data_IF_109903087187
#
_entry.id   IF_109903087187
#
_cell.length_a   1.000
_cell.length_b   1.000
_cell.length_c   1.000
_cell.angle_alpha   90.00
_cell.angle_beta   90.00
_cell.angle_gamma   90.00
#
_symmetry.space_group_name_H-M   'P 1'
#
loop_
_entity.id
_entity.type
_entity.pdbx_description
1 polymer ?
#
# COMPACT_ATOMS: atom_id res chain seq x y z
N UNK A 1 -38.22 17.02 0.13
CA UNK A 1 -37.90 18.69 -0.03
C UNK A 1 -37.91 18.93 -1.64
N UNK A 2 -38.97 19.89 -2.27
CA UNK A 2 -38.94 19.57 -3.59
C UNK A 2 -37.91 20.90 -4.56
N UNK A 3 -37.44 20.24 -5.39
CA UNK A 3 -36.95 21.45 -6.32
C UNK A 3 -36.94 23.31 -5.91
N UNK A 4 -37.85 23.44 -6.02
CA UNK A 4 -38.56 25.27 -5.87
C UNK A 4 -38.03 25.10 -4.33
N UNK A 5 -38.25 24.21 -3.32
CA UNK A 5 -37.66 24.80 -2.23
C UNK A 5 -36.87 24.99 -1.53
N UNK A 6 -35.71 23.96 -2.23
CA UNK A 6 -34.10 24.03 -2.61
C UNK A 6 -33.68 25.04 -2.70
N UNK A 7 -34.04 25.50 -3.87
CA UNK A 7 -33.60 26.79 -5.17
C UNK A 7 -34.01 28.29 -3.79
N UNK A 8 -35.40 28.18 -3.20
CA UNK A 8 -35.45 29.01 -2.66
C UNK A 8 -34.93 29.26 -1.38
N UNK A 9 -33.96 28.35 -1.20
CA UNK A 9 -33.53 28.18 0.41
C UNK A 9 -32.07 28.39 0.06
N UNK A 10 -31.77 27.67 -0.82
CA UNK A 10 -29.96 28.21 -1.06
C UNK A 10 -30.18 29.73 -1.50
N UNK A 11 -30.67 30.10 -2.34
CA UNK A 11 -30.86 31.68 -2.57
C UNK A 11 -30.65 32.59 -1.74
N UNK A 12 -31.97 32.23 -0.74
CA UNK A 12 -31.63 32.87 0.21
C UNK A 12 -31.09 32.76 1.70
N UNK A 13 -30.19 31.68 1.52
CA UNK A 13 -28.94 31.72 2.93
C UNK A 13 -27.89 32.14 2.08
N UNK A 14 -27.99 32.72 0.81
CA UNK A 14 -26.62 32.72 -0.66
C UNK A 14 -26.79 34.80 0.39
N UNK A 15 -28.43 35.26 0.55
CA UNK A 15 -28.10 36.45 0.76
C UNK A 15 -28.70 37.32 -0.84
N UNK A 16 -28.98 36.19 -1.56
CA UNK A 16 -29.36 36.78 -3.00
C UNK A 16 -30.77 37.10 -3.19
N UNK A 17 -31.03 37.99 -4.51
CA UNK A 17 -33.01 38.13 -5.17
C UNK A 17 -32.46 37.03 -6.15
N UNK A 18 -33.60 37.56 -6.33
CA UNK A 18 -33.92 36.17 -7.77
C UNK A 18 -33.41 36.89 -8.83
N UNK A 19 -33.43 38.65 -8.95
CA UNK A 19 -32.72 39.34 -10.44
C UNK A 19 -31.27 38.51 -10.32
N UNK A 20 -30.34 38.91 -8.89
CA UNK A 20 -28.99 38.79 -9.01
C UNK A 20 -28.73 37.23 -9.14
N UNK A 21 -29.77 36.35 -9.17
CA UNK A 21 -29.23 35.05 -9.28
C UNK A 21 -29.57 34.70 -10.55
N UNK A 22 -30.52 35.55 -11.58
CA UNK A 22 -31.18 35.11 -13.18
C UNK A 22 -29.92 36.06 -13.74
N UNK A 23 -29.52 36.90 -13.17
CA UNK A 23 -28.41 37.95 -13.89
C UNK A 23 -26.89 37.01 -14.09
N UNK A 24 -26.79 36.46 -13.19
CA UNK A 24 -25.47 35.75 -12.85
C UNK A 24 -25.27 34.76 -13.72
N UNK A 25 -26.21 33.74 -13.61
CA UNK A 25 -26.49 32.56 -15.05
C UNK A 25 -27.15 32.82 -16.46
N UNK A 26 -27.09 34.21 -16.69
CA UNK A 26 -27.31 34.84 -17.99
C UNK A 26 -28.97 33.99 -18.45
N UNK A 27 -29.75 33.83 -17.68
CA UNK A 27 -31.62 33.75 -17.63
C UNK A 27 -31.97 35.27 -17.35
N UNK A 28 -33.70 34.86 -17.89
CA UNK A 28 -34.84 36.21 -17.51
C UNK A 28 -35.07 35.65 -16.56
N UNK A 29 -35.21 37.00 -15.33
CA UNK A 29 -35.95 36.68 -14.06
C UNK A 29 -36.93 36.26 -14.03
N UNK A 30 -38.40 35.91 -14.82
CA UNK A 30 -39.40 35.12 -14.86
C UNK A 30 -39.17 33.95 -15.17
N UNK A 31 -38.09 33.39 -16.14
CA UNK A 31 -37.68 32.04 -15.80
C UNK A 31 -37.04 31.29 -14.77
N UNK A 32 -36.24 32.53 -13.75
CA UNK A 32 -35.51 31.67 -12.74
C UNK A 32 -36.86 31.72 -11.68
N UNK A 33 -37.89 32.38 -11.70
CA UNK A 33 -39.43 32.98 -10.83
C UNK A 33 -40.09 31.54 -10.97
N UNK A 34 -39.99 31.10 -12.42
CA UNK A 34 -40.90 30.07 -12.71
C UNK A 34 -40.28 28.65 -11.81
N UNK A 35 -39.21 28.58 -11.89
CA UNK A 35 -38.14 27.20 -11.39
C UNK A 35 -38.54 27.77 -9.90
N UNK A 36 -38.40 28.38 -9.46
CA UNK A 36 -38.83 28.73 -7.67
C UNK A 36 -40.11 28.87 -7.30
N UNK A 37 -40.94 28.93 -8.26
CA UNK A 37 -41.97 28.32 -7.95
C UNK A 37 -42.78 27.25 -8.17
N UNK A 38 -42.21 26.36 -8.50
CA UNK A 38 -42.30 24.83 -8.93
C UNK A 38 -43.00 25.03 -10.31
N UNK A 39 -43.06 26.33 -11.46
CA UNK A 39 -44.00 26.02 -12.65
C UNK A 39 -43.13 25.44 -13.70
N UNK A 40 -42.19 25.52 -13.29
CA UNK A 40 -40.72 24.59 -14.60
C UNK A 40 -39.67 23.34 -13.25
N UNK A 41 -39.84 22.31 -13.50
CA UNK A 41 -39.38 21.63 -12.63
C UNK A 41 -37.82 21.05 -13.45
N UNK A 42 -37.23 21.56 -14.89
CA UNK A 42 -36.37 20.85 -15.58
C UNK A 42 -35.70 22.53 -15.96
N UNK A 43 -34.03 22.73 -15.87
CA UNK A 43 -33.64 23.67 -16.61
C UNK A 43 -32.14 23.35 -16.99
N UNK A 44 -31.54 23.81 -17.87
CA UNK A 44 -30.04 23.39 -18.29
C UNK A 44 -29.02 24.61 -17.65
N UNK A 45 -29.55 25.56 -16.89
CA UNK A 45 -29.40 26.58 -16.07
C UNK A 45 -29.21 26.21 -14.42
N UNK A 46 -29.45 24.86 -14.35
CA UNK A 46 -29.64 24.13 -12.14
C UNK A 46 -28.22 24.05 -12.38
N UNK A 47 -27.17 23.68 -12.68
CA UNK A 47 -25.76 23.36 -12.09
C UNK A 47 -25.02 24.90 -12.09
N UNK A 48 -25.43 25.70 -13.13
CA UNK A 48 -25.14 27.17 -12.93
C UNK A 48 -24.90 27.98 -11.52
N UNK A 49 -26.67 27.47 -11.11
CA UNK A 49 -27.46 27.92 -10.46
C UNK A 49 -26.55 27.63 -9.13
N UNK A 50 -26.58 26.43 -8.74
CA UNK A 50 -25.66 25.87 -7.91
C UNK A 50 -24.54 26.02 -7.61
N UNK A 51 -23.82 26.14 -8.48
CA UNK A 51 -22.26 26.91 -8.57
C UNK A 51 -22.87 28.39 -8.08
N UNK A 52 -23.33 29.18 -8.30
CA UNK A 52 -23.52 30.72 -7.65
C UNK A 52 -23.98 30.69 -6.34
N UNK A 53 -24.71 29.65 -6.57
CA UNK A 53 -25.57 29.22 -4.96
C UNK A 53 -24.51 28.67 -4.12
N UNK A 54 -23.46 28.26 -4.44
CA UNK A 54 -22.03 27.36 -3.69
C UNK A 54 -23.15 26.22 -2.89
N UNK A 55 -23.76 25.43 -3.84
CA UNK A 55 -24.51 24.21 -3.62
C UNK A 55 -24.20 23.44 -4.66
N UNK A 56 -24.31 21.95 -3.89
CA UNK A 56 -24.25 20.87 -4.73
C UNK A 56 -25.26 20.64 -6.05
N UNK A 57 -24.84 20.45 -7.55
CA UNK A 57 -25.71 20.47 -8.56
C UNK A 57 -26.69 19.31 -8.22
N UNK A 58 -25.65 18.02 -7.65
CA UNK A 58 -26.95 16.99 -7.51
C UNK A 58 -27.85 17.12 -6.59
N UNK A 59 -27.45 17.59 -5.21
CA UNK A 59 -28.39 17.89 -4.24
C UNK A 59 -29.38 18.56 -4.71
N UNK A 60 -29.07 20.21 -5.74
CA UNK A 60 -30.02 21.21 -5.87
C UNK A 60 -31.01 20.35 -6.69
N UNK A 61 -30.60 19.57 -7.58
CA UNK A 61 -31.58 18.74 -8.58
C UNK A 61 -32.59 17.37 -8.12
N UNK A 62 -31.67 16.63 -7.89
CA UNK A 62 -32.30 15.58 -7.08
C UNK A 62 -32.91 15.31 -5.94
N UNK A 63 -32.34 16.31 -4.74
CA UNK A 63 -32.25 16.45 -2.99
C UNK A 63 -31.27 15.22 -2.62
N UNK A 64 -31.11 14.52 -2.93
CA UNK A 64 -29.95 14.12 -2.94
C UNK A 64 -28.30 14.13 -2.59
N UNK A 65 -27.88 14.05 -1.38
CA UNK A 65 -26.48 14.69 -1.07
C UNK A 65 -25.31 13.73 -2.30
N UNK A 66 -24.58 14.09 -2.79
CA UNK A 66 -23.41 13.73 -3.45
C UNK A 66 -22.64 13.61 -2.41
N UNK A 67 -22.45 11.84 -1.94
CA UNK A 67 -21.45 11.54 -1.10
C UNK A 67 -20.12 11.85 -2.26
N UNK A 68 -19.18 13.18 -1.66
CA UNK A 68 -18.34 12.87 -2.50
C UNK A 68 -17.57 11.57 -2.45
N UNK A 69 -17.09 11.21 -3.40
CA UNK A 69 -16.70 10.06 -3.65
C UNK A 69 -15.23 10.65 -2.80
N UNK A 70 -14.93 9.83 -2.05
CA UNK A 70 -13.31 10.04 -1.48
C UNK A 70 -12.67 9.71 -2.69
N UNK A 71 -11.63 10.95 -2.99
CA UNK A 71 -10.80 11.29 -3.66
C UNK A 71 -10.21 10.01 -3.05
N UNK A 72 -9.26 8.94 -4.16
CA UNK A 72 -8.60 7.66 -3.85
C UNK A 72 -7.00 8.18 -4.04
N UNK A 73 -7.09 9.50 -4.12
CA UNK A 73 -5.39 10.30 -4.20
C UNK A 73 -5.84 12.05 -3.51
N UNK A 74 -5.25 11.79 -2.39
CA UNK A 74 -4.90 13.22 -2.05
C UNK A 74 -3.39 13.66 -2.44
N UNK A 75 -3.02 14.66 -3.25
CA UNK A 75 -1.99 15.40 -3.75
C UNK A 75 -1.64 16.55 -2.86
N UNK A 76 -2.15 16.81 -1.83
CA UNK A 76 -2.38 18.95 -1.68
C UNK A 76 -1.61 18.17 -0.73
N UNK A 77 -0.26 19.40 -0.78
CA UNK A 77 0.81 19.81 0.24
C UNK A 77 1.87 18.97 0.86
N UNK A 78 2.29 17.90 -0.41
CA UNK A 78 3.40 17.01 0.32
C UNK A 78 4.58 17.37 0.04
N UNK A 79 5.12 17.82 1.00
CA UNK A 79 6.89 18.44 0.48
C UNK A 79 7.47 17.40 0.59
N UNK A 80 8.27 16.81 -0.58
CA UNK A 80 8.98 15.65 -1.32
C UNK A 80 10.80 16.70 -0.72
N UNK A 81 11.25 15.66 0.26
CA UNK A 81 12.37 16.01 -0.01
C UNK A 81 13.23 14.92 -0.07
N UNK A 82 14.65 15.21 -0.50
CA UNK A 82 15.63 13.93 -0.72
C UNK A 82 16.35 13.72 0.36
N UNK A 83 16.02 12.49 1.10
CA UNK A 83 16.85 11.52 1.75
C UNK A 83 18.88 11.15 0.93
N UNK A 84 19.15 11.65 1.42
CA UNK A 84 20.75 11.32 1.20
C UNK A 84 21.83 10.13 2.75
N UNK A 85 21.94 9.44 2.19
CA UNK A 85 22.63 8.45 3.02
C UNK A 85 24.18 9.71 4.55
N UNK A 86 23.63 9.45 5.86
CA UNK A 86 24.05 10.14 6.16
C UNK A 86 23.35 11.44 6.96
N UNK A 87 21.94 11.83 6.34
CA UNK A 87 21.44 12.68 6.81
C UNK A 87 20.74 12.20 7.87
N UNK A 88 20.23 13.27 9.17
CA UNK A 88 19.47 12.50 9.83
C UNK A 88 17.93 12.11 9.63
N UNK A 89 17.43 11.17 10.08
CA UNK A 89 16.14 10.27 9.48
C UNK A 89 15.19 11.47 9.97
N UNK A 90 14.53 11.55 8.72
CA UNK A 90 13.39 12.65 9.41
C UNK A 90 12.36 12.11 10.37
N UNK A 91 11.95 13.20 11.33
CA UNK A 91 10.67 12.78 12.32
C UNK A 91 9.60 12.05 11.63
N UNK A 92 8.81 11.18 12.47
CA UNK A 92 8.20 9.62 11.55
C UNK A 92 8.57 8.60 10.68
N UNK A 93 10.06 8.75 10.85
CA UNK A 93 10.37 7.51 9.75
C UNK A 93 11.81 6.83 10.77
N UNK A 94 11.61 5.66 10.75
CA UNK A 94 12.79 4.46 10.38
C UNK A 94 13.65 4.44 9.73
N UNK A 95 15.06 4.14 10.19
CA UNK A 95 16.13 3.86 8.99
C UNK A 95 16.25 2.42 9.36
N UNK A 96 16.17 1.42 8.10
CA UNK A 96 16.48 0.24 8.20
C UNK A 96 17.44 -0.19 7.50
N UNK A 97 18.65 -0.74 8.25
CA UNK A 97 19.89 -1.35 7.12
C UNK A 97 19.78 -1.99 5.99
N UNK A 98 20.40 -1.44 4.95
CA UNK A 98 20.17 -1.82 3.40
C UNK A 98 21.55 -2.84 3.36
N UNK A 99 21.68 -3.82 2.83
CA UNK A 99 22.56 -4.77 2.61
C UNK A 99 22.74 -5.06 0.78
N UNK A 100 23.27 -4.08 0.21
CA UNK A 100 23.07 -4.06 -1.16
C UNK A 100 24.19 -5.63 -2.08
N UNK A 101 24.34 -5.71 -0.82
CA UNK A 101 25.67 -7.22 -1.66
C UNK A 101 25.07 -8.56 -0.87
N UNK A 102 24.40 -8.27 -0.46
CA UNK A 102 23.43 -9.67 0.23
C UNK A 102 22.45 -9.83 -0.56
N UNK A 103 22.89 -11.11 -1.50
CA UNK A 103 22.02 -11.99 -1.93
C UNK A 103 21.25 -12.89 -1.33
N UNK A 104 20.62 -13.49 -1.05
CA UNK A 104 19.90 -14.65 -0.84
C UNK A 104 19.78 -15.26 -2.19
N UNK A 105 20.04 -16.40 -1.85
CA UNK A 105 20.26 -17.37 -3.42
C UNK A 105 19.41 -18.48 -2.91
N UNK A 106 19.08 -19.18 -4.40
CA UNK A 106 18.30 -20.57 -3.94
C UNK A 106 19.20 -21.55 -4.27
N UNK A 107 20.84 -21.19 -4.46
CA UNK A 107 22.45 -22.09 -3.89
C UNK A 107 22.74 -21.42 -3.56
N UNK A 108 24.38 -21.71 -3.27
CA UNK A 108 25.14 -20.99 -2.49
C UNK A 108 25.73 -19.89 -2.16
N UNK A 109 24.67 -19.46 -1.39
CA UNK A 109 24.96 -18.00 -0.71
C UNK A 109 24.68 -17.23 0.80
N UNK A 110 26.15 -17.33 1.38
CA UNK A 110 25.91 -16.90 2.52
C UNK A 110 25.20 -15.51 2.76
N UNK A 111 24.25 -15.14 4.48
CA UNK A 111 23.97 -14.14 4.57
C UNK A 111 24.53 -13.59 4.76
N UNK A 112 25.97 -12.86 4.67
CA UNK A 112 26.80 -11.88 5.65
C UNK A 112 26.25 -10.88 5.62
N UNK A 113 25.90 -10.56 7.06
CA UNK A 113 25.34 -9.26 7.48
C UNK A 113 26.00 -8.67 8.49
N UNK A 114 27.61 -8.53 8.17
CA UNK A 114 28.31 -8.44 8.99
C UNK A 114 28.67 -6.64 8.55
N UNK A 115 28.64 -6.56 7.50
CA UNK A 115 28.35 -4.86 6.97
C UNK A 115 27.86 -4.64 5.96
N UNK A 116 26.68 -3.94 6.65
CA UNK A 116 25.60 -3.34 5.86
C UNK A 116 26.27 -2.36 4.82
N UNK A 117 25.63 -2.16 3.81
CA UNK A 117 25.72 -0.87 3.09
C UNK A 117 25.63 0.22 3.79
N UNK A 118 26.25 1.81 3.59
CA UNK A 118 26.05 3.16 3.95
C UNK A 118 24.78 3.21 3.90
N UNK A 119 23.68 2.70 2.95
CA UNK A 119 22.70 3.24 2.72
C UNK A 119 21.57 2.21 3.78
N UNK A 120 20.62 3.18 4.19
CA UNK A 120 19.57 2.41 4.89
C UNK A 120 18.22 3.04 4.05
N UNK A 121 17.20 2.32 4.25
CA UNK A 121 15.94 2.68 3.79
C UNK A 121 14.88 3.01 4.72
N UNK A 122 14.21 4.26 4.13
CA UNK A 122 12.84 4.84 5.40
C UNK A 122 11.99 4.26 5.39
N UNK A 123 11.07 4.02 6.69
CA UNK A 123 10.03 3.08 6.45
C UNK A 123 8.91 4.04 7.22
N UNK A 124 8.00 4.46 6.77
CA UNK A 124 6.80 5.05 8.12
C UNK A 124 6.85 4.66 8.94
N UNK A 125 6.81 5.27 10.05
CA UNK A 125 6.73 4.32 11.83
C UNK A 125 5.16 4.05 11.48
N UNK A 126 4.40 4.51 11.05
CA UNK A 126 3.17 3.70 11.36
C UNK A 126 2.80 2.59 10.41
N UNK A 127 3.53 2.16 9.30
CA UNK A 127 3.58 1.62 8.48
C UNK A 127 4.43 0.54 9.35
N UNK A 128 5.29 0.59 10.14
CA UNK A 128 6.04 -0.55 10.89
C UNK A 128 5.11 -0.93 11.83
N UNK A 129 4.45 -0.05 12.88
CA UNK A 129 3.18 -0.21 13.73
C UNK A 129 2.34 -1.20 13.43
N UNK A 130 2.02 -0.56 11.83
CA UNK A 130 0.74 -1.55 11.42
C UNK A 130 0.88 -3.19 11.15
N UNK A 131 2.64 -3.05 10.59
CA UNK A 131 2.94 -4.89 10.28
C UNK A 131 3.44 -5.31 11.53
N UNK A 132 3.66 -4.96 12.91
CA UNK A 132 3.64 -5.11 13.72
C UNK A 132 5.53 -6.05 13.72
N UNK A 133 6.34 -4.97 12.96
CA UNK A 133 7.36 -5.26 12.85
C UNK A 133 8.53 -4.40 14.07
N UNK A 134 9.78 -5.47 14.02
CA UNK A 134 10.80 -4.79 14.82
C UNK A 134 11.89 -4.41 14.35
N UNK A 135 11.83 -3.02 14.08
CA UNK A 135 12.94 -2.30 13.34
C UNK A 135 14.31 -2.52 13.33
N UNK A 136 14.86 -2.61 15.26
CA UNK A 136 16.53 -3.22 15.77
C UNK A 136 16.87 -4.38 14.79
N UNK A 137 15.77 -4.95 14.25
CA UNK A 137 15.80 -6.62 14.08
C UNK A 137 15.86 -7.09 12.59
N UNK A 138 15.16 -5.61 12.22
CA UNK A 138 14.93 -5.48 10.40
C UNK A 138 15.55 -5.38 9.61
N UNK A 139 16.07 -6.19 8.41
CA UNK A 139 16.86 -5.87 7.21
C UNK A 139 16.58 -6.24 6.08
N UNK A 140 16.71 -4.86 4.80
CA UNK A 140 16.62 -5.05 3.81
C UNK A 140 17.57 -5.72 2.93
N UNK A 141 17.56 -6.53 1.99
CA UNK A 141 18.04 -7.18 1.58
C UNK A 141 17.64 -7.69 -0.33
N UNK A 142 18.27 -8.01 -1.10
CA UNK A 142 17.93 -8.39 -2.11
C UNK A 142 17.66 -10.49 -2.51
N UNK A 143 16.87 -9.87 -3.49
CA UNK A 143 16.12 -11.92 -3.43
C UNK A 143 17.49 -11.94 -5.00
N UNK A 144 18.03 -13.49 -4.82
CA UNK A 144 18.34 -14.13 -6.11
C UNK A 144 17.74 -15.24 -6.57
N UNK A 145 17.59 -15.35 -7.78
CA UNK A 145 17.07 -16.53 -8.57
C UNK A 145 15.50 -16.22 -8.87
N UNK A 146 14.89 -17.37 -9.37
CA UNK A 146 13.16 -17.29 -9.63
C UNK A 146 12.28 -18.46 -8.90
N UNK A 147 13.17 -18.74 -7.78
CA UNK A 147 12.52 -19.60 -7.04
C UNK A 147 10.96 -19.37 -6.32
N UNK A 148 10.95 -18.12 -5.76
CA UNK A 148 9.43 -17.10 -5.68
C UNK A 148 9.41 -16.25 -6.57
N UNK A 149 9.68 -16.87 -7.98
CA UNK A 149 8.33 -16.00 -9.12
C UNK A 149 7.24 -16.58 -8.99
N UNK A 150 6.20 -16.19 -9.34
CA UNK A 150 6.20 -14.60 -9.61
C UNK A 150 6.12 -13.43 -8.51
N UNK A 151 6.51 -14.41 -7.30
CA UNK A 151 5.49 -13.26 -5.81
C UNK A 151 6.72 -12.20 -5.41
N UNK A 152 8.19 -13.11 -5.71
CA UNK A 152 9.35 -12.11 -5.43
C UNK A 152 10.44 -12.55 -7.21
N UNK A 153 10.35 -11.35 -7.40
CA UNK A 153 11.68 -11.46 -8.31
C UNK A 153 12.85 -11.16 -8.59
N UNK A 154 13.95 -11.84 -8.60
CA UNK A 154 15.45 -11.76 -8.97
C UNK A 154 15.67 -10.29 -8.66
N UNK A 155 16.43 -9.60 -8.15
CA UNK A 155 17.51 -8.31 -7.99
C UNK A 155 15.98 -7.79 -7.21
N UNK A 156 14.89 -8.19 -6.54
CA UNK A 156 13.86 -7.63 -5.89
C UNK A 156 14.22 -7.17 -4.74
N UNK A 157 14.57 -6.20 -3.96
CA UNK A 157 14.78 -5.61 -2.97
C UNK A 157 13.88 -5.96 -2.01
N UNK A 158 13.87 -6.60 -0.85
CA UNK A 158 12.46 -7.19 0.29
C UNK A 158 13.05 -6.72 2.18
N UNK A 159 12.43 -6.92 3.03
CA UNK A 159 12.40 -6.77 3.80
C UNK A 159 12.08 -8.24 5.08
N UNK A 160 12.67 -8.57 5.93
CA UNK A 160 12.37 -9.78 6.89
C UNK A 160 12.65 -8.80 7.98
N UNK A 161 11.83 -9.26 8.97
CA UNK A 161 11.89 -9.16 10.50
C UNK A 161 12.92 -10.31 10.56
N UNK A 162 14.05 -10.20 11.44
CA UNK A 162 14.54 -12.08 12.04
C UNK A 162 14.24 -11.96 13.17
N UNK A 163 13.60 -10.98 14.32
CA UNK A 163 12.62 -11.46 15.41
C UNK A 163 11.64 -12.57 15.14
N UNK A 164 11.14 -12.27 13.76
CA UNK A 164 9.63 -13.21 13.72
C UNK A 164 10.12 -14.20 13.33
N UNK A 165 10.54 -15.34 14.00
CA UNK A 165 10.90 -17.18 14.16
C UNK A 165 9.60 -17.85 13.84
N UNK A 166 9.18 -17.76 14.24
CA UNK A 166 7.78 -18.62 14.43
C UNK A 166 7.23 -18.76 13.18
N UNK A 167 6.97 -20.47 12.49
CA UNK A 167 6.26 -20.44 11.49
C UNK A 167 5.12 -20.54 11.83
N UNK A 168 4.22 -19.36 10.70
CA UNK A 168 2.75 -19.70 10.66
C UNK A 168 2.85 -20.33 9.32
N UNK A 169 1.63 -20.63 8.93
CA UNK A 169 1.35 -22.22 7.71
C UNK A 169 1.24 -20.99 6.30
N UNK A 170 1.59 -20.99 5.12
CA UNK A 170 1.96 -20.08 4.19
C UNK A 170 2.07 -18.84 3.87
N UNK A 171 3.19 -18.19 4.78
CA UNK A 171 4.18 -17.04 5.25
C UNK A 171 5.52 -17.54 5.06
N UNK A 172 5.97 -16.44 4.18
CA UNK A 172 7.35 -16.27 3.52
C UNK A 172 8.51 -16.18 4.47
N UNK A 173 9.25 -16.83 4.83
CA UNK A 173 10.87 -17.23 5.45
C UNK A 173 11.90 -16.98 4.92
N UNK A 174 12.55 -16.38 5.45
CA UNK A 174 14.40 -16.49 5.25
C UNK A 174 15.07 -17.46 6.61
N UNK A 175 15.29 -18.46 6.25
CA UNK A 175 16.29 -19.34 6.58
C UNK A 175 17.22 -19.99 5.87
N UNK A 176 17.96 -21.04 7.09
CA UNK A 176 19.59 -21.06 6.54
C UNK A 176 19.48 -22.50 6.84
N UNK A 177 19.92 -23.29 5.68
CA UNK A 177 20.20 -24.45 5.57
C UNK A 177 22.00 -24.98 5.35
N UNK A 178 22.57 -25.02 6.28
CA UNK A 178 24.28 -25.08 6.29
C UNK A 178 25.16 -24.03 5.82
N UNK A 179 25.27 -23.38 4.71
CA UNK A 179 25.94 -22.38 4.11
C UNK A 179 24.61 -21.49 3.50
N UNK A 180 23.67 -22.14 2.68
CA UNK A 180 23.15 -21.49 1.88
C UNK A 180 21.44 -20.86 2.61
N UNK A 181 21.32 -19.64 2.29
CA UNK A 181 20.40 -18.90 2.92
C UNK A 181 18.90 -19.24 1.36
N UNK A 182 18.02 -19.50 2.29
CA UNK A 182 16.66 -19.91 1.06
C UNK A 182 15.42 -18.52 1.59
N UNK A 183 14.80 -18.60 0.56
CA UNK A 183 13.05 -17.81 0.89
C UNK A 183 11.98 -18.83 0.44
N UNK A 184 11.77 -18.90 0.99
CA UNK A 184 10.11 -19.84 1.07
C UNK A 184 9.18 -19.44 1.68
N UNK A 185 7.76 -20.16 0.73
CA UNK A 185 6.18 -20.27 1.99
C UNK A 185 7.00 -21.68 3.09
N UNK A 186 6.94 -21.27 3.91
CA UNK A 186 6.68 -22.38 5.22
C UNK A 186 6.18 -22.56 5.68
N UNK A 187 5.33 -24.22 6.05
CA UNK A 187 4.28 -24.82 6.38
C UNK A 187 4.98 -26.08 7.43
N UNK A 188 4.18 -25.73 8.87
CA UNK A 188 4.36 -26.62 9.78
C UNK A 188 4.31 -27.71 9.50
N UNK A 189 4.81 -29.07 9.11
CA UNK A 189 5.19 -30.22 9.03
C UNK A 189 6.44 -31.13 9.55
N UNK A 190 5.66 -32.46 9.79
CA UNK A 190 6.65 -33.24 10.43
C UNK A 190 6.29 -34.54 10.04
N UNK A 191 7.10 -35.88 9.35
CA UNK A 191 6.32 -37.04 9.72
C UNK A 191 7.46 -38.04 11.25
N UNK A 192 7.78 -36.98 12.16
CA UNK A 192 8.42 -37.64 13.27
C UNK A 192 7.75 -37.00 14.53
N UNK A 193 6.57 -36.48 14.15
CA UNK A 193 5.65 -35.78 15.39
C UNK A 193 6.01 -34.36 14.96
N UNK A 194 6.35 -33.63 15.93
CA UNK A 194 6.18 -31.96 15.89
C UNK A 194 7.67 -31.28 15.31
N UNK A 195 7.63 -29.98 14.99
CA UNK A 195 9.04 -29.35 14.84
C UNK A 195 9.52 -29.17 13.57
N UNK A 196 9.39 -29.81 12.60
CA UNK A 196 9.36 -29.74 10.94
C UNK A 196 8.56 -29.20 10.37
N UNK A 197 9.72 -28.58 9.58
CA UNK A 197 8.15 -27.83 8.63
C UNK A 197 8.83 -28.21 6.54
N UNK A 198 8.07 -27.77 5.92
CA UNK A 198 7.83 -28.04 4.62
C UNK A 198 8.30 -26.47 4.08
N UNK A 199 9.21 -26.14 3.10
CA UNK A 199 9.25 -25.27 2.31
C UNK A 199 8.94 -25.67 0.87
N UNK A 200 7.86 -24.26 0.55
CA UNK A 200 7.64 -24.44 -1.07
C UNK A 200 7.96 -23.13 -1.55
N UNK A 201 8.23 -23.28 -2.82
CA UNK A 201 8.88 -22.37 -3.63
C UNK A 201 7.20 -21.34 -4.27
N UNK A 202 7.14 -20.49 -4.20
CA UNK A 202 6.31 -19.43 -5.48
C UNK A 202 6.35 -20.00 -6.68
N UNK A 203 7.49 -20.80 -7.25
CA UNK A 203 7.57 -20.97 -8.93
C UNK A 203 6.48 -22.01 -9.00
N UNK A 204 6.05 -22.15 -10.19
CA UNK A 204 5.00 -23.10 -10.55
C UNK A 204 5.82 -24.35 -11.44
N UNK A 205 7.08 -24.24 -11.63
CA UNK A 205 7.87 -25.50 -12.02
C UNK A 205 8.53 -26.24 -11.25
N UNK A 206 7.63 -27.15 -10.82
CA UNK A 206 8.34 -27.72 -9.27
C UNK A 206 9.42 -29.15 -10.06
N UNK A 207 9.73 -29.28 -11.44
CA UNK A 207 10.83 -29.72 -11.58
C UNK A 207 11.81 -29.03 -10.86
N UNK A 208 12.06 -28.18 -11.92
CA UNK A 208 13.39 -27.22 -11.10
C UNK A 208 13.49 -26.51 -10.22
N UNK A 209 12.16 -26.37 -9.22
CA UNK A 209 11.87 -25.66 -7.57
C UNK A 209 10.76 -26.66 -7.05
N UNK A 210 11.77 -28.00 -6.43
CA UNK A 210 10.80 -28.84 -5.92
C UNK A 210 10.32 -28.56 -4.98
N UNK A 211 9.44 -28.89 -3.94
CA UNK A 211 9.02 -28.60 -2.48
C UNK A 211 10.06 -29.55 -1.64
N UNK A 212 10.44 -28.83 -0.72
CA UNK A 212 11.19 -29.10 0.63
C UNK A 212 11.27 -29.83 1.60
N UNK A 213 11.80 -30.60 2.41
CA UNK A 213 11.21 -31.63 3.66
C UNK A 213 11.88 -31.48 4.77
N UNK A 214 12.06 -30.86 5.75
CA UNK A 214 13.26 -30.66 6.88
C UNK A 214 12.22 -31.26 7.87
N UNK A 215 12.63 -32.20 8.55
CA UNK A 215 12.45 -33.34 9.53
C UNK A 215 12.73 -32.55 10.87
N UNK A 216 12.57 -32.64 12.17
CA UNK A 216 13.50 -32.41 13.55
C UNK A 216 14.88 -32.95 13.91
N UNK A 217 14.95 -34.02 12.96
CA UNK A 217 16.40 -35.07 12.93
C UNK A 217 17.27 -34.17 11.84
N UNK A 218 16.59 -33.63 10.89
CA UNK A 218 17.25 -33.13 9.25
C UNK A 218 17.90 -31.49 9.88
N UNK A 219 16.88 -30.94 10.65
CA UNK A 219 17.04 -29.82 11.27
C UNK A 219 18.34 -29.55 11.77
N UNK A 220 18.20 -30.80 13.31
CA UNK A 220 19.44 -31.10 13.86
C UNK A 220 20.60 -31.09 13.07
N UNK A 221 20.61 -32.01 12.12
CA UNK A 221 21.82 -32.69 11.62
C UNK A 221 22.55 -31.78 10.39
N UNK A 222 21.60 -30.92 10.13
CA UNK A 222 22.18 -30.16 8.88
C UNK A 222 22.27 -28.41 9.31
N UNK A 223 21.92 -28.12 10.40
CA UNK A 223 21.99 -26.72 11.49
C UNK A 223 20.95 -26.23 11.07
N UNK A 224 19.91 -26.59 10.74
CA UNK A 224 18.98 -25.81 10.11
C UNK A 224 18.60 -23.82 10.77
N UNK A 225 18.45 -22.85 10.67
CA UNK A 225 17.81 -21.55 11.13
C UNK A 225 16.88 -21.14 10.69
N UNK A 226 15.50 -20.81 10.91
CA UNK A 226 14.73 -19.65 10.74
C UNK A 226 15.49 -18.58 11.09
N UNK A 227 15.77 -17.90 9.83
CA UNK A 227 16.44 -16.26 10.31
C UNK A 227 15.25 -15.37 10.30
N UNK A 228 14.08 -15.05 9.49
CA UNK A 228 13.33 -14.11 10.21
C UNK A 228 12.51 -14.24 9.03
N UNK A 229 10.84 -13.85 9.45
CA UNK A 229 9.78 -13.55 8.11
C UNK A 229 9.82 -12.39 7.34
N UNK A 230 9.68 -12.37 6.19
CA UNK A 230 9.35 -11.45 4.75
C UNK A 230 7.83 -10.57 5.51
N UNK A 231 8.26 -9.31 5.39
CA UNK A 231 7.27 -8.22 5.42
C UNK A 231 6.79 -7.60 4.69
N UNK A 232 8.39 -6.90 3.71
CA UNK A 232 7.91 -5.83 2.75
C UNK A 232 8.55 -6.11 1.47
N UNK A 233 7.98 -5.70 0.32
CA UNK A 233 8.72 -5.76 -0.95
C UNK A 233 8.66 -4.54 -1.59
N UNK A 234 9.84 -4.11 -2.08
CA UNK A 234 10.34 -3.04 -3.30
C UNK A 234 9.11 -3.48 -4.37
N UNK A 235 8.10 -2.53 -5.33
CA UNK A 235 7.30 -2.40 -6.17
C UNK A 235 7.48 -1.56 -7.22
N UNK A 236 8.99 -1.68 -8.01
CA UNK A 236 9.10 -0.53 -9.47
C UNK A 236 8.44 -0.24 -10.31
N UNK A 237 7.63 0.23 -10.80
CA UNK A 237 7.61 0.43 -12.46
C UNK A 237 8.28 1.53 -13.26
N UNK A 238 8.65 1.18 -14.27
CA UNK A 238 9.65 2.25 -15.30
C UNK A 238 8.51 2.82 -16.43
N UNK A 239 8.98 4.37 -15.61
CA UNK A 239 7.98 5.12 -16.77
C UNK A 239 8.23 5.26 -18.63
N UNK A 240 7.44 4.81 -19.34
CA UNK A 240 7.68 4.89 -20.81
C UNK A 240 7.59 6.56 -20.63
N UNK A 241 8.68 7.12 -21.25
CA UNK A 241 8.92 8.18 -21.99
C UNK A 241 9.16 8.44 -23.32
#
# INVERSE_FOLDING_TARGET
MELKDRLKQSRKRAGKTQAEVAEAVKMSQPAYQALESGRNLKSSFLPLIANFLNVDPLWLTTGSESTPEKSNADISAMEVSIYQSGDPVPDGYVAIDYYDDVFVSAGNGYLNLEKPSNNKMLFPVDLIKECNVQPSATKVIHVRGESMFPKLKDGQAISIDMSARTIYDGEIYAFQVGDDTKIKYLFNWSDEGKGGFKAVSANPDKNQFPDEYYSPSRIESEGITILGQYWWKQVVKRIRR
#
